data_IF_467386500089
#
_entry.id   IF_467386500089
#
_cell.length_a   1.000
_cell.length_b   1.000
_cell.length_c   1.000
_cell.angle_alpha   90.00
_cell.angle_beta   90.00
_cell.angle_gamma   90.00
#
_symmetry.space_group_name_H-M   'P 1'
#
loop_
_entity.id
_entity.type
_entity.pdbx_description
1 polymer ?
#
# COMPACT_ATOMS: atom_id res chain seq x y z
N UNK A 1 9.36 6.94 -26.84
CA UNK A 1 9.37 8.13 -27.31
C UNK A 1 8.33 8.41 -26.81
N UNK A 2 9.18 9.74 -25.97
CA UNK A 2 7.40 10.90 -25.00
C UNK A 2 6.97 11.09 -26.52
N UNK A 3 5.58 11.38 -26.49
CA UNK A 3 4.39 12.22 -27.63
C UNK A 3 4.19 12.92 -27.68
N UNK A 4 3.98 14.12 -27.92
CA UNK A 4 3.57 15.06 -27.97
C UNK A 4 5.03 16.22 -28.81
N UNK A 5 4.25 17.73 -29.02
CA UNK A 5 4.80 18.76 -29.30
C UNK A 5 5.97 19.34 -28.63
N UNK A 6 7.09 19.45 -29.16
CA UNK A 6 8.42 20.40 -28.39
C UNK A 6 8.22 21.07 -27.41
N UNK A 7 7.09 22.20 -27.28
CA UNK A 7 6.55 22.86 -26.62
C UNK A 7 5.74 22.38 -25.30
N UNK A 8 5.19 21.12 -25.59
CA UNK A 8 4.61 20.14 -24.75
C UNK A 8 5.43 19.89 -23.59
N UNK A 9 6.23 18.98 -24.42
CA UNK A 9 7.62 18.63 -23.61
C UNK A 9 8.04 19.38 -22.54
N UNK A 10 8.88 20.44 -23.58
CA UNK A 10 9.19 21.36 -22.52
C UNK A 10 8.71 22.01 -21.51
N UNK A 11 7.40 22.21 -21.47
CA UNK A 11 6.53 22.82 -20.54
C UNK A 11 6.35 21.83 -19.27
N UNK A 12 6.11 20.61 -19.44
CA UNK A 12 5.69 19.28 -18.67
C UNK A 12 6.99 19.08 -17.76
N UNK A 13 8.14 19.08 -18.59
CA UNK A 13 9.57 18.83 -18.21
C UNK A 13 10.11 19.49 -17.08
N UNK A 14 9.83 21.50 -17.27
CA UNK A 14 9.80 22.02 -16.89
C UNK A 14 9.51 22.53 -15.36
N UNK A 15 7.87 22.19 -15.16
CA UNK A 15 6.96 21.82 -14.06
C UNK A 15 7.66 20.48 -13.31
N UNK A 16 7.79 19.60 -13.78
CA UNK A 16 8.25 18.21 -12.91
C UNK A 16 9.60 18.95 -12.53
N UNK A 17 10.63 19.42 -13.46
CA UNK A 17 12.12 20.04 -12.42
C UNK A 17 11.66 21.39 -11.46
N UNK A 18 10.83 22.04 -11.90
CA UNK A 18 10.56 23.21 -10.51
C UNK A 18 9.82 22.66 -9.65
N UNK A 19 8.55 22.38 -10.13
CA UNK A 19 7.45 21.83 -8.84
C UNK A 19 7.64 20.45 -8.68
N UNK A 20 8.24 19.58 -8.99
CA UNK A 20 8.29 18.19 -8.87
C UNK A 20 6.79 17.56 -8.98
N UNK A 21 6.65 16.36 -8.37
CA UNK A 21 5.04 15.70 -8.50
C UNK A 21 4.83 15.41 -7.16
N UNK A 22 3.58 14.27 -7.19
CA UNK A 22 2.88 13.71 -6.24
C UNK A 22 3.27 12.69 -6.28
N UNK A 23 3.61 12.38 -5.23
CA UNK A 23 4.72 11.00 -4.28
C UNK A 23 3.57 9.98 -4.18
N UNK A 24 2.41 9.73 -5.17
CA UNK A 24 1.97 8.51 -4.93
C UNK A 24 2.29 7.09 -5.48
N UNK A 25 1.61 6.04 -4.67
CA UNK A 25 2.35 4.63 -4.98
C UNK A 25 1.43 4.41 -6.69
N UNK A 26 2.42 3.79 -7.29
CA UNK A 26 1.69 3.54 -8.68
C UNK A 26 0.90 2.17 -8.69
N UNK A 27 -0.02 2.20 -9.80
CA UNK A 27 -0.48 0.34 -9.99
C UNK A 27 0.31 -0.79 -9.84
N UNK A 28 1.35 -0.33 -10.31
CA UNK A 28 2.81 -1.40 -9.44
C UNK A 28 2.67 -2.30 -7.98
N UNK A 29 2.32 -0.86 -7.56
CA UNK A 29 2.19 -1.23 -5.89
C UNK A 29 0.55 -2.22 -5.71
N UNK A 30 -0.14 -2.26 -6.47
CA UNK A 30 -1.57 -2.60 -6.60
C UNK A 30 -1.88 -3.64 -6.94
N UNK A 31 -1.06 -4.41 -8.05
CA UNK A 31 -0.54 -5.39 -8.73
C UNK A 31 -1.36 -5.12 -10.09
N UNK A 32 -0.53 -6.08 -11.30
CA UNK A 32 -1.35 -5.84 -12.45
C UNK A 32 -2.38 -6.40 -12.82
N UNK A 33 -3.48 -6.69 -12.16
CA UNK A 33 -4.42 -7.78 -12.55
C UNK A 33 -5.69 -6.72 -11.69
N UNK A 34 -6.45 -6.83 -12.09
CA UNK A 34 -8.36 -6.63 -11.82
C UNK A 34 -8.30 -6.43 -10.31
N UNK A 35 -8.12 -7.65 -9.62
CA UNK A 35 -8.48 -7.65 -8.67
C UNK A 35 -7.32 -7.03 -7.60
N UNK A 36 -6.85 -5.61 -7.36
CA UNK A 36 -6.20 -5.06 -6.58
C UNK A 36 -5.30 -5.65 -5.64
N UNK A 37 -4.11 -5.86 -5.04
CA UNK A 37 -3.90 -6.33 -3.89
C UNK A 37 -4.20 -6.12 -2.89
N UNK A 38 -4.77 -4.85 -2.39
CA UNK A 38 -4.79 -3.81 -1.08
C UNK A 38 -6.47 -4.72 -0.64
N UNK A 39 -6.94 -5.38 -1.26
CA UNK A 39 -8.10 -6.21 -1.44
C UNK A 39 -8.08 -7.38 -0.22
N UNK A 40 -7.02 -8.00 -0.52
CA UNK A 40 -6.09 -9.10 0.28
C UNK A 40 -5.88 -8.36 1.54
N UNK A 41 -5.13 -7.52 1.14
CA UNK A 41 -4.76 -6.70 2.64
C UNK A 41 -5.83 -6.25 3.43
N UNK A 42 -6.90 -5.96 3.06
CA UNK A 42 -7.76 -5.36 3.84
C UNK A 42 -8.35 -6.75 4.40
N UNK A 43 -8.97 -8.04 3.86
CA UNK A 43 -9.37 -9.22 4.26
C UNK A 43 -8.20 -9.50 5.39
N UNK A 44 -7.29 -9.35 5.11
CA UNK A 44 -6.19 -10.03 6.11
C UNK A 44 -6.21 -9.48 7.29
N UNK A 45 -6.69 -8.23 7.19
CA UNK A 45 -6.68 -7.41 8.38
C UNK A 45 -7.55 -6.89 9.19
N UNK A 46 -8.81 -7.36 8.33
CA UNK A 46 -10.22 -8.01 9.10
C UNK A 46 -10.13 -9.74 9.75
N UNK A 47 -9.07 -10.53 9.83
CA UNK A 47 -8.91 -12.11 9.64
C UNK A 47 -10.00 -12.72 9.72
N UNK A 48 -10.49 -12.12 8.24
CA UNK A 48 -11.25 -12.49 7.03
C UNK A 48 -10.38 -13.77 5.95
N UNK A 49 -9.90 -14.48 6.66
CA UNK A 49 -9.11 -15.79 6.29
C UNK A 49 -9.52 -16.20 4.51
N UNK A 50 -10.31 -16.62 4.71
CA UNK A 50 -11.25 -17.65 3.78
C UNK A 50 -11.20 -16.52 2.73
N UNK A 51 -12.06 -14.86 2.60
CA UNK A 51 -11.75 -14.03 2.22
C UNK A 51 -10.52 -13.93 1.24
N UNK A 52 -9.66 -13.47 1.99
CA UNK A 52 -8.31 -13.28 1.20
C UNK A 52 -7.57 -14.73 0.27
N UNK A 53 -7.78 -15.85 0.83
CA UNK A 53 -7.52 -16.89 -0.08
C UNK A 53 -8.41 -17.26 -1.22
N UNK A 54 -9.67 -16.69 -1.31
CA UNK A 54 -10.76 -15.99 -2.14
C UNK A 54 -10.62 -15.52 -3.24
N UNK A 55 -9.67 -14.52 -2.33
CA UNK A 55 -9.31 -13.03 -3.67
C UNK A 55 -8.13 -13.09 -4.20
N UNK A 56 -7.00 -14.38 -3.82
CA UNK A 56 -5.80 -14.45 -4.20
C UNK A 56 -6.77 -15.63 -5.50
N UNK A 57 -7.21 -16.96 -5.13
CA UNK A 57 -7.40 -18.05 -5.94
C UNK A 57 -8.48 -17.49 -6.92
N UNK A 58 -9.42 -16.45 -7.22
CA UNK A 58 -10.65 -16.43 -7.54
C UNK A 58 -10.20 -15.93 -9.25
N UNK A 59 -10.92 -16.28 -10.37
CA UNK A 59 -11.09 -15.62 -11.74
C UNK A 59 -10.36 -14.73 -11.90
N UNK A 60 -9.63 -14.11 -13.25
CA UNK A 60 -9.47 -12.98 -13.13
C UNK A 60 -9.94 -12.76 -14.89
N UNK A 61 -10.82 -11.68 -15.02
CA UNK A 61 -11.03 -11.07 -16.18
C UNK A 61 -9.61 -11.20 -17.34
N UNK A 62 -9.60 -11.29 -18.70
CA UNK A 62 -8.71 -11.41 -19.55
C UNK A 62 -7.73 -12.47 -19.28
N UNK A 63 -7.63 -13.48 -18.48
CA UNK A 63 -7.08 -14.57 -18.16
C UNK A 63 -7.74 -15.97 -18.16
N UNK A 64 -7.95 -15.98 -19.14
CA UNK A 64 -8.79 -17.06 -20.11
C UNK A 64 -7.98 -18.98 -19.44
N UNK A 65 -7.05 -19.11 -19.94
CA UNK A 65 -6.15 -19.84 -19.91
C UNK A 65 -6.34 -20.53 -17.77
N UNK A 66 -6.06 -19.40 -17.21
CA UNK A 66 -5.52 -19.27 -15.52
C UNK A 66 -7.56 -19.70 -14.90
N UNK A 67 -8.28 -19.19 -15.82
CA UNK A 67 -9.42 -19.20 -14.70
C UNK A 67 -9.98 -20.76 -14.77
N UNK A 68 -9.93 -21.79 -15.91
CA UNK A 68 -10.19 -23.17 -15.57
C UNK A 68 -9.92 -23.60 -14.15
N UNK A 69 -8.58 -22.98 -13.82
CA UNK A 69 -8.23 -24.41 -12.46
C UNK A 69 -8.81 -23.03 -11.14
N UNK A 70 -8.65 -21.89 -11.21
CA UNK A 70 -9.65 -20.87 -10.56
C UNK A 70 -11.22 -20.99 -10.36
N UNK A 71 -11.68 -21.24 -11.02
CA UNK A 71 -13.48 -21.32 -11.61
C UNK A 71 -13.73 -23.08 -10.67
N UNK A 72 -12.59 -24.05 -10.85
CA UNK A 72 -12.88 -25.19 -10.31
C UNK A 72 -12.55 -25.28 -8.85
N UNK A 73 -11.16 -24.41 -8.49
CA UNK A 73 -11.18 -24.25 -6.95
C UNK A 73 -12.79 -23.57 -6.43
N UNK A 74 -13.00 -22.54 -7.07
CA UNK A 74 -14.24 -21.66 -6.49
C UNK A 74 -15.66 -22.69 -6.47
N UNK A 75 -16.12 -23.50 -7.22
CA UNK A 75 -16.99 -24.72 -6.81
C UNK A 75 -16.78 -26.07 -6.42
N UNK A 76 -15.54 -26.50 -5.97
CA UNK A 76 -15.22 -27.67 -5.73
C UNK A 76 -14.35 -27.32 -4.18
N UNK A 77 -13.95 -26.16 -3.94
CA UNK A 77 -13.02 -25.66 -3.01
C UNK A 77 -11.75 -26.88 -2.55
N UNK A 78 -11.34 -28.06 -3.82
CA UNK A 78 -10.66 -28.81 -3.08
C UNK A 78 -9.07 -28.43 -3.68
N UNK A 79 -7.87 -28.53 -2.85
CA UNK A 79 -6.72 -27.98 -2.86
C UNK A 79 -6.18 -29.74 -3.72
N UNK A 80 -6.27 -30.43 -3.84
CA UNK A 80 -5.57 -31.77 -4.64
C UNK A 80 -6.40 -31.44 -6.24
N UNK A 81 -7.17 -31.68 -6.41
CA UNK A 81 -7.43 -31.42 -7.67
C UNK A 81 -7.13 -29.77 -8.18
N UNK A 82 -7.57 -28.95 -7.71
CA UNK A 82 -7.19 -27.86 -8.35
C UNK A 82 -5.46 -27.40 -8.47
N UNK A 83 -4.73 -28.63 -7.71
CA UNK A 83 -3.38 -28.39 -8.08
C UNK A 83 -2.51 -29.52 -9.18
N UNK A 84 -3.18 -30.07 -9.38
CA UNK A 84 -3.10 -31.14 -10.61
C UNK A 84 -3.38 -30.49 -11.89
N UNK A 85 -4.58 -29.29 -11.62
CA UNK A 85 -4.38 -28.46 -12.82
C UNK A 85 -3.92 -27.44 -13.32
N UNK A 86 -3.21 -27.22 -12.17
CA UNK A 86 -1.85 -25.77 -12.38
C UNK A 86 -1.07 -25.91 -13.45
N UNK A 87 -0.77 -24.62 -14.22
CA UNK A 87 -0.50 -24.96 -14.99
C UNK A 87 1.07 -24.92 -14.71
N UNK A 88 2.14 -25.48 -15.75
CA UNK A 88 3.74 -25.31 -14.96
C UNK A 88 3.86 -24.06 -15.05
N UNK A 89 3.87 -23.08 -15.82
CA UNK A 89 4.57 -21.29 -15.31
C UNK A 89 4.04 -20.80 -13.73
N UNK A 90 3.22 -21.53 -13.09
CA UNK A 90 2.32 -21.83 -11.79
C UNK A 90 3.30 -22.50 -10.55
N UNK A 91 4.18 -22.93 -10.74
CA UNK A 91 4.93 -23.86 -10.17
C UNK A 91 6.13 -23.07 -9.00
N UNK A 92 5.81 -21.99 -9.01
CA UNK A 92 6.27 -20.87 -7.80
C UNK A 92 5.83 -19.71 -7.50
N UNK A 93 4.19 -19.97 -8.08
CA UNK A 93 3.32 -18.91 -7.53
C UNK A 93 2.66 -18.49 -6.27
N UNK A 94 2.12 -17.38 -5.39
CA UNK A 94 1.19 -17.52 -4.79
C UNK A 94 0.51 -18.93 -4.36
N UNK A 95 -0.44 -18.98 -5.80
CA UNK A 95 -1.73 -19.44 -5.40
C UNK A 95 -0.98 -21.16 -5.44
N UNK A 96 -0.40 -21.86 -6.02
CA UNK A 96 0.60 -22.87 -5.75
C UNK A 96 0.86 -23.05 -4.57
N UNK A 97 1.20 -22.26 -3.96
CA UNK A 97 2.14 -21.96 -2.34
C UNK A 97 1.07 -22.46 -1.47
N UNK A 98 -0.02 -21.19 -1.67
CA UNK A 98 -2.01 -21.35 -0.95
C UNK A 98 -1.80 -22.78 -0.80
N UNK A 99 -2.59 -23.26 -2.12
CA UNK A 99 -3.25 -24.22 -2.27
C UNK A 99 -2.53 -25.57 -2.16
N UNK A 100 -1.21 -25.67 -1.90
CA UNK A 100 -0.40 -26.74 -1.41
C UNK A 100 -0.21 -26.76 0.21
N UNK A 101 -0.13 -25.32 0.62
CA UNK A 101 -0.75 -24.97 2.50
C UNK A 101 -2.08 -25.81 2.88
N UNK A 102 -3.02 -25.30 2.22
CA UNK A 102 -3.92 -26.01 2.11
C UNK A 102 -4.71 -27.33 2.00
N UNK A 103 -3.74 -28.33 1.41
CA UNK A 103 -3.49 -29.99 0.97
C UNK A 103 -2.82 -30.03 2.99
N UNK A 104 -1.90 -29.44 3.08
CA UNK A 104 -0.97 -29.71 4.65
C UNK A 104 -2.03 -29.64 5.61
N UNK A 105 -3.33 -28.47 5.86
CA UNK A 105 -3.49 -27.98 6.32
C UNK A 105 -4.89 -28.32 7.09
N UNK A 106 -5.81 -29.58 6.03
CA UNK A 106 -7.01 -29.76 5.93
C UNK A 106 -7.94 -28.83 5.60
N UNK A 107 -7.65 -27.90 5.13
CA UNK A 107 -8.27 -26.66 4.72
C UNK A 107 -8.06 -25.29 5.47
N UNK A 108 -7.74 -25.56 6.60
CA UNK A 108 -7.28 -24.26 7.50
C UNK A 108 -6.88 -22.77 6.95
N UNK A 109 -7.57 -21.87 6.42
CA UNK A 109 -6.94 -21.12 5.59
C UNK A 109 -6.25 -20.27 6.25
N UNK A 110 -5.67 -19.85 7.65
CA UNK A 110 -5.09 -19.14 8.47
C UNK A 110 -3.60 -19.64 8.42
N UNK A 111 -3.67 -21.31 8.73
CA UNK A 111 -2.66 -21.94 8.45
C UNK A 111 -1.88 -22.18 7.09
N UNK A 112 -2.78 -22.52 6.69
CA UNK A 112 -2.41 -22.32 4.88
C UNK A 112 -1.72 -20.95 4.57
N UNK A 113 -2.20 -19.86 4.92
CA UNK A 113 -1.50 -18.72 4.35
C UNK A 113 -0.16 -18.41 5.34
N UNK A 114 0.49 -18.91 6.32
CA UNK A 114 1.84 -18.89 6.48
C UNK A 114 2.42 -19.93 5.59
N UNK A 115 2.12 -21.02 4.65
CA UNK A 115 2.85 -21.27 3.72
C UNK A 115 3.61 -20.51 2.76
N UNK A 116 2.91 -19.29 2.53
CA UNK A 116 3.25 -18.11 1.72
C UNK A 116 4.39 -17.41 2.34
N UNK A 117 5.85 -17.08 1.87
CA UNK A 117 6.98 -16.38 2.12
C UNK A 117 6.44 -14.98 3.28
N UNK A 118 7.01 -14.57 4.25
CA UNK A 118 6.39 -13.46 4.97
C UNK A 118 6.92 -12.57 4.48
N UNK A 119 7.68 -11.91 3.36
CA UNK A 119 8.03 -10.77 2.55
C UNK A 119 6.57 -10.54 1.29
N UNK A 120 6.48 -11.61 0.78
CA UNK A 120 4.80 -11.73 0.06
C UNK A 120 4.14 -11.63 0.90
N UNK A 121 3.49 -12.25 1.76
CA UNK A 121 2.20 -11.60 3.05
C UNK A 121 2.25 -10.46 3.08
N UNK A 122 3.63 -9.49 3.89
CA UNK A 122 3.26 -7.93 3.65
C UNK A 122 2.91 -7.48 2.70
N UNK A 123 3.28 -8.21 1.22
CA UNK A 123 3.27 -6.79 0.25
C UNK A 123 1.32 -6.70 0.21
N UNK A 124 0.61 -7.32 0.52
CA UNK A 124 -0.74 -7.57 0.74
C UNK A 124 -1.18 -6.93 1.94
N UNK A 125 -0.65 -6.43 2.62
CA UNK A 125 -0.50 -5.96 3.86
C UNK A 125 -0.56 -4.33 3.59
N UNK A 126 0.68 -3.94 3.05
CA UNK A 126 1.23 -2.78 2.67
C UNK A 126 0.75 -2.41 1.34
N UNK A 127 0.31 -3.16 0.41
CA UNK A 127 -0.88 -2.13 -0.40
C UNK A 127 -2.34 -1.86 0.54
N UNK A 128 -2.24 -2.27 1.15
CA UNK A 128 -3.61 -1.60 1.84
C UNK A 128 -2.91 -0.15 2.16
N UNK A 129 -2.15 -0.55 3.04
CA UNK A 129 -1.25 1.25 3.72
C UNK A 129 -0.87 1.97 2.06
N UNK A 130 -0.63 1.75 1.37
CA UNK A 130 -0.49 2.60 0.16
C UNK A 130 -1.81 2.91 -0.46
N UNK A 131 -2.74 2.07 -0.11
CA UNK A 131 -4.19 2.60 -0.80
C UNK A 131 -4.65 3.89 0.17
N UNK A 132 -4.63 3.89 1.24
CA UNK A 132 -5.39 4.68 2.37
C UNK A 132 -4.23 5.98 2.16
N UNK A 133 -2.96 5.91 1.76
CA UNK A 133 -2.43 7.06 1.84
C UNK A 133 -2.57 7.79 0.53
N UNK A 134 -2.46 7.27 -0.28
CA UNK A 134 -2.77 7.61 -1.97
C UNK A 134 -4.30 8.54 -1.74
N UNK A 135 -5.01 7.66 -0.91
CA UNK A 135 -6.27 8.62 -0.92
C UNK A 135 -6.35 9.84 0.11
N UNK A 136 -5.46 9.63 1.04
CA UNK A 136 -5.31 10.77 2.08
C UNK A 136 -4.47 12.03 1.89
N UNK A 137 -3.50 11.84 0.71
CA UNK A 137 -2.39 12.46 0.17
C UNK A 137 -2.90 13.19 -0.71
N UNK A 138 -4.35 12.50 -1.80
CA UNK A 138 -5.04 13.33 -2.92
C UNK A 138 -6.18 14.56 -1.91
N UNK A 139 -7.02 13.98 -1.17
CA UNK A 139 -7.88 14.62 0.25
C UNK A 139 -6.77 16.10 0.65
N UNK A 140 -5.55 15.83 0.96
CA UNK A 140 -4.54 17.05 1.88
C UNK A 140 -4.64 18.29 0.64
N UNK A 141 -4.02 17.21 -0.75
CA UNK A 141 -3.36 18.52 -1.29
C UNK A 141 -4.70 19.01 -1.83
N UNK A 142 -6.05 18.08 -2.79
CA UNK A 142 -7.01 19.29 -2.58
C UNK A 142 -7.56 20.23 -1.59
N UNK A 143 -7.56 19.94 -0.55
CA UNK A 143 -8.16 20.81 0.13
C UNK A 143 -7.18 22.13 0.73
N UNK A 144 -5.84 22.16 0.81
CA UNK A 144 -5.03 22.80 1.54
C UNK A 144 -4.24 23.10 0.91
N UNK A 145 -3.59 22.64 -0.25
CA UNK A 145 -3.29 23.13 -1.39
C UNK A 145 -1.75 22.78 -1.25
N UNK A 146 -0.42 23.08 -1.78
CA UNK A 146 0.95 22.95 -1.92
C UNK A 146 1.50 23.50 -0.80
N UNK A 147 0.50 24.20 0.54
CA UNK A 147 2.11 24.33 1.52
C UNK A 147 2.00 23.84 2.45
N UNK A 148 2.64 23.84 3.86
CA UNK A 148 2.77 23.84 4.90
C UNK A 148 1.52 24.01 5.64
N UNK A 149 0.63 23.24 6.38
CA UNK A 149 -0.45 23.53 7.50
C UNK A 149 -0.01 23.87 8.62
N UNK A 150 -0.88 24.62 9.68
CA UNK A 150 -0.69 23.96 10.64
C UNK A 150 -1.14 22.17 11.29
N UNK A 151 -0.52 21.57 12.21
CA UNK A 151 -0.62 20.27 12.41
C UNK A 151 -0.20 19.34 11.28
N UNK A 152 0.04 19.54 10.31
CA UNK A 152 1.49 19.12 8.84
C UNK A 152 2.54 18.43 9.86
N UNK A 153 3.23 16.89 9.74
CA UNK A 153 4.26 16.45 9.64
C UNK A 153 4.88 16.26 8.57
N UNK A 154 6.28 17.10 9.37
CA UNK A 154 7.02 16.97 8.49
C UNK A 154 8.75 16.31 8.93
N UNK A 155 9.92 16.16 8.35
CA UNK A 155 10.70 15.70 8.50
C UNK A 155 11.46 16.14 9.42
N UNK A 156 11.83 16.04 10.30
CA UNK A 156 12.71 16.68 11.14
C UNK A 156 14.25 17.39 10.32
N UNK A 157 14.64 18.73 10.41
CA UNK A 157 16.08 18.80 9.42
C UNK A 157 17.06 18.29 10.17
N UNK A 158 17.40 18.31 11.31
CA UNK A 158 18.45 18.81 12.49
C UNK A 158 19.01 17.50 13.32
N UNK A 159 18.79 16.14 12.78
CA UNK A 159 19.12 14.96 13.62
C UNK A 159 20.07 14.41 12.03
N UNK A 160 21.45 14.37 12.59
CA UNK A 160 22.19 12.94 11.34
C UNK A 160 21.05 12.08 11.36
N UNK A 161 20.63 11.60 10.48
CA UNK A 161 19.85 9.97 10.20
C UNK A 161 20.45 9.02 11.29
N UNK A 162 19.88 8.77 12.56
CA UNK A 162 20.62 7.81 13.19
C UNK A 162 20.29 6.63 12.57
N UNK A 163 20.85 5.81 12.40
CA UNK A 163 20.75 4.89 10.96
C UNK A 163 20.18 3.56 12.03
N UNK A 164 19.97 3.77 13.06
CA UNK A 164 19.39 2.72 14.52
C UNK A 164 18.18 3.02 14.71
N UNK A 165 17.55 4.22 14.38
CA UNK A 165 16.00 4.51 14.52
C UNK A 165 15.02 3.46 13.42
N UNK A 166 14.44 2.96 13.58
CA UNK A 166 13.31 1.98 12.44
C UNK A 166 12.40 3.24 11.46
N UNK A 167 12.03 4.02 12.64
CA UNK A 167 11.40 5.35 11.88
C UNK A 167 12.17 6.73 11.76
N UNK A 168 11.80 7.37 11.05
CA UNK A 168 12.32 9.18 10.75
C UNK A 168 12.04 9.73 11.85
N UNK A 169 12.89 10.60 12.40
CA UNK A 169 12.14 11.53 13.69
C UNK A 169 11.30 12.57 12.71
N UNK A 170 10.07 13.02 12.75
CA UNK A 170 8.42 14.04 12.07
C UNK A 170 8.39 14.98 13.72
N UNK A 171 8.63 16.43 13.43
CA UNK A 171 7.64 17.10 14.31
C UNK A 171 6.23 18.15 13.54
N UNK A 172 5.51 18.75 14.17
CA UNK A 172 4.36 19.16 14.31
C UNK A 172 4.33 20.44 13.41
N UNK A 173 4.38 20.92 12.62
CA UNK A 173 3.73 22.29 11.85
C UNK A 173 3.15 22.87 12.69
N UNK A 174 3.42 24.12 13.32
CA UNK A 174 2.80 25.70 14.43
C UNK A 174 3.15 26.94 13.41
N UNK A 175 2.05 27.32 14.15
CA UNK A 175 2.24 28.86 13.66
C UNK A 175 3.14 29.67 13.80
N UNK A 176 4.38 28.72 14.64
CA UNK A 176 6.05 29.54 14.92
C UNK A 176 6.79 29.24 13.87
N UNK A 177 6.26 27.91 13.24
CA UNK A 177 7.42 27.42 12.38
C UNK A 177 7.59 26.36 11.03
N UNK A 178 5.99 27.43 10.95
CA UNK A 178 5.18 26.77 9.59
C UNK A 178 6.12 27.48 8.35
N UNK A 179 7.17 28.49 8.56
CA UNK A 179 7.61 29.52 7.51
C UNK A 179 9.08 28.76 7.08
N UNK A 180 9.69 28.13 8.26
CA UNK A 180 10.33 27.17 8.02
C UNK A 180 10.42 25.51 6.86
N UNK A 181 9.08 25.30 6.37
CA UNK A 181 9.01 24.42 5.53
C UNK A 181 8.39 24.65 4.43
N UNK A 182 8.28 23.86 3.52
CA UNK A 182 7.91 23.88 2.33
C UNK A 182 7.19 22.41 2.21
N UNK A 183 6.47 22.32 1.12
CA UNK A 183 5.56 21.10 0.86
C UNK A 183 6.32 19.76 0.65
N UNK A 184 7.85 20.06 0.70
CA UNK A 184 8.70 19.05 0.33
C UNK A 184 9.07 18.26 1.61
N UNK A 185 8.83 19.44 2.21
CA UNK A 185 9.18 18.67 3.62
C UNK A 185 8.04 17.56 4.59
N UNK A 186 6.82 18.05 4.21
CA UNK A 186 5.50 17.43 4.94
C UNK A 186 5.41 15.90 4.34
N UNK A 187 5.07 15.14 5.16
CA UNK A 187 4.94 13.98 4.86
C UNK A 187 3.66 13.38 5.71
N UNK A 188 3.18 12.48 4.89
CA UNK A 188 2.35 11.68 5.80
C UNK A 188 2.44 10.25 6.22
N UNK A 189 1.75 9.73 7.34
CA UNK A 189 1.85 8.45 7.74
C UNK A 189 1.08 7.28 6.58
N UNK A 190 2.13 6.16 6.34
CA UNK A 190 1.56 5.03 6.07
C UNK A 190 0.58 4.45 7.60
N UNK A 191 -0.49 4.34 7.53
CA UNK A 191 -1.22 4.02 8.38
C UNK A 191 -0.81 2.65 9.35
N UNK A 192 -0.21 2.71 10.71
CA UNK A 192 0.26 2.27 11.23
C UNK A 192 -0.25 2.17 12.68
N UNK A 193 0.41 1.00 14.34
CA UNK A 193 0.60 1.81 15.20
C UNK A 193 1.79 2.46 15.93
N UNK A 194 2.69 2.65 14.86
CA UNK A 194 4.01 3.09 15.52
C UNK A 194 4.14 4.58 14.68
N UNK A 195 3.33 5.46 14.71
CA UNK A 195 3.21 6.72 13.74
C UNK A 195 2.68 7.54 14.44
N UNK A 196 2.63 8.87 14.50
CA UNK A 196 2.09 9.63 14.86
C UNK A 196 1.67 10.15 13.40
N UNK A 197 -0.09 10.83 13.42
CA UNK A 197 -0.82 11.03 12.56
C UNK A 197 -1.41 12.94 12.82
N UNK A 198 -1.41 13.28 11.23
CA UNK A 198 -1.19 15.18 11.29
C UNK A 198 -2.63 15.30 12.30
N UNK A 199 -2.36 16.28 13.19
CA UNK A 199 -3.46 17.11 14.13
C UNK A 199 -4.46 17.50 13.70
N UNK A 200 -4.80 17.91 12.63
CA UNK A 200 -5.42 18.71 11.63
C UNK A 200 -6.60 17.95 10.83
N UNK A 201 -7.88 17.95 9.97
CA UNK A 201 -8.41 17.26 9.53
C UNK A 201 -7.96 15.90 8.47
N UNK A 202 -6.71 15.73 8.01
CA UNK A 202 -6.31 14.82 7.32
C UNK A 202 -5.53 13.23 8.31
N UNK A 203 -5.35 13.98 9.87
CA UNK A 203 -5.85 12.77 10.62
C UNK A 203 -6.89 12.24 11.03
N UNK A 204 -8.04 12.94 10.82
CA UNK A 204 -9.29 12.30 10.86
C UNK A 204 -10.10 11.51 9.97
N UNK A 205 -9.20 11.69 8.83
CA UNK A 205 -9.47 11.04 7.43
C UNK A 205 -8.91 9.96 7.26
N UNK A 206 -7.85 9.62 8.06
CA UNK A 206 -6.98 8.42 8.49
C UNK A 206 -8.55 7.14 8.81
N UNK A 207 -9.09 7.79 9.84
CA UNK A 207 -9.82 6.89 11.06
C UNK A 207 -11.17 6.32 9.77
N UNK A 208 -12.02 7.85 9.11
CA UNK A 208 -12.76 7.55 8.63
C UNK A 208 -12.18 6.76 7.28
N UNK A 209 -11.35 7.34 6.54
CA UNK A 209 -11.45 5.74 5.37
C UNK A 209 -10.93 4.43 5.80
N UNK A 210 -10.26 4.32 6.92
CA UNK A 210 -10.45 3.09 7.66
C UNK A 210 -11.75 1.91 8.07
N UNK A 211 -12.80 3.23 8.56
CA UNK A 211 -13.70 3.13 9.31
C UNK A 211 -14.98 2.55 7.51
N UNK A 212 -14.66 3.23 6.55
CA UNK A 212 -15.17 2.68 5.31
C UNK A 212 -15.51 1.04 4.94
N UNK A 213 -13.90 0.76 5.31
CA UNK A 213 -13.43 -0.60 5.29
C UNK A 213 -13.42 -1.34 6.73
N UNK A 214 -14.40 -1.31 7.48
CA UNK A 214 -14.87 -2.15 8.75
C UNK A 214 -13.59 -2.15 9.71
N UNK A 215 -12.52 -1.12 9.36
CA UNK A 215 -11.02 -1.04 10.21
C UNK A 215 -11.09 0.05 10.98
N UNK A 216 -9.94 -0.18 12.18
CA UNK A 216 -9.91 0.82 13.24
C UNK A 216 -8.15 0.67 13.42
N UNK A 217 -7.55 2.15 13.74
CA UNK A 217 -6.05 2.15 14.07
C UNK A 217 -5.55 1.20 14.52
N UNK A 218 -6.19 0.81 16.08
CA UNK A 218 -6.25 -0.63 16.72
C UNK A 218 -5.97 -2.18 16.10
N UNK A 219 -6.86 -2.16 14.80
CA UNK A 219 -6.38 -3.41 14.58
C UNK A 219 -5.17 -3.52 13.85
N UNK A 220 -4.91 -2.16 12.96
CA UNK A 220 -3.43 -2.47 12.58
C UNK A 220 -1.95 -2.93 13.10
N UNK A 221 -2.42 -2.97 14.64
CA UNK A 221 -1.79 -3.71 15.57
C UNK A 221 -2.05 -5.05 15.51
N UNK A 222 -2.26 -6.05 14.57
CA UNK A 222 -2.56 -7.26 14.80
C UNK A 222 -1.74 -8.45 16.11
N UNK A 223 -2.86 -8.72 16.58
CA UNK A 223 -2.23 -10.24 17.42
C UNK A 223 -1.20 -11.00 16.71
N UNK A 224 -1.58 -11.63 15.67
CA UNK A 224 -0.15 -11.91 14.93
C UNK A 224 0.87 -10.98 14.70
N UNK A 225 1.96 -10.81 15.13
CA UNK A 225 3.24 -9.81 14.71
C UNK A 225 3.60 -9.91 13.19
N UNK A 226 3.46 -10.91 12.96
CA UNK A 226 3.92 -10.87 11.50
C UNK A 226 2.93 -10.09 10.52
N UNK A 227 1.84 -9.43 10.70
CA UNK A 227 0.46 -8.75 10.39
C UNK A 227 0.53 -7.65 10.91
N UNK A 228 1.24 -7.31 12.05
CA UNK A 228 1.41 -6.04 12.17
C UNK A 228 1.72 -4.80 11.92
N UNK A 229 1.57 -4.00 11.61
CA UNK A 229 1.42 -2.31 10.96
C UNK A 229 1.92 -1.48 11.43
N UNK A 230 3.33 -1.04 11.67
CA UNK A 230 3.93 -0.38 12.23
C UNK A 230 3.92 1.19 11.93
N UNK A 231 3.65 1.32 10.47
CA UNK A 231 3.46 1.88 9.68
C UNK A 231 5.06 2.56 9.50
N UNK A 232 4.73 4.03 9.05
CA UNK A 232 6.25 4.82 8.19
C UNK A 232 5.65 6.63 7.90
N UNK A 233 6.78 7.18 7.47
CA UNK A 233 6.74 8.71 6.94
C UNK A 233 7.08 8.49 5.69
N UNK A 234 6.22 9.02 4.76
CA UNK A 234 6.47 9.51 3.04
C UNK A 234 6.11 10.54 2.75
N UNK A 235 6.74 11.23 2.15
CA UNK A 235 6.68 12.62 1.57
C UNK A 235 5.48 12.66 0.80
N UNK A 236 4.93 13.98 1.10
CA UNK A 236 3.20 14.11 -0.52
C UNK A 236 4.07 14.42 -1.84
N UNK A 237 4.96 15.00 -1.58
CA UNK A 237 5.34 15.80 -2.98
C UNK A 237 6.86 15.92 -2.93
N UNK A 238 7.51 15.53 -3.69
CA UNK A 238 8.91 15.37 -4.68
C UNK A 238 9.08 16.10 -5.55
N UNK A 239 10.41 16.40 -5.22
CA UNK A 239 11.45 17.42 -6.45
C UNK A 239 12.19 16.83 -6.57
N UNK A 240 12.38 16.27 -8.19
CA UNK A 240 13.75 15.30 -8.85
C UNK A 240 14.94 16.64 -8.59
N UNK A 241 16.09 16.28 -8.43
CA UNK A 241 17.14 16.96 -8.79
C UNK A 241 17.88 16.14 -9.85
N UNK A 242 18.72 17.38 -10.39
CA UNK A 242 19.56 17.25 -11.83
C UNK A 242 18.71 16.05 -13.05
N UNK A 243 17.68 16.82 -13.19
CA UNK A 243 16.38 16.73 -14.55
C UNK A 243 17.45 17.53 -15.35
N UNK A 244 17.33 16.78 -16.74
CA UNK A 244 17.77 16.65 -17.84
C UNK A 244 16.61 15.61 -18.89
N UNK A 245 16.67 16.61 -20.08
CA UNK A 245 15.76 16.16 -21.15
C UNK A 245 15.78 16.26 -22.92
#
# INVERSE_FOLDING_TARGET
MMKGSKEQINHAMSSLRDAGFINYFGMQRFGNSLIATYHVGRALLLNQWQTAVDLILKPREGAQDDNKWREHWMKKRDAKSTLEMLPYHKKSSVEQQLLRGLLKTRNDYQASFSSIPRNTRLIYLHSYQSYIWNVITTQRLQRDGFTPVVGDLVSAKNIQDDEDLVLPRVEYVTEVNQNEFSIYDVVLPLPGHGVKYPTHKAGEWYTEELAKDDLTVEMLKNTNRDLSLSGAYRKCVVKPTDVSW
#
